data_IF_418035204632
#
_entry.id   IF_418035204632
#
_cell.length_a   1.000
_cell.length_b   1.000
_cell.length_c   1.000
_cell.angle_alpha   90.00
_cell.angle_beta   90.00
_cell.angle_gamma   90.00
#
_symmetry.space_group_name_H-M   'P 1'
#
loop_
_entity.id
_entity.type
_entity.pdbx_description
1 polymer ?
#
# COMPACT_ATOMS: atom_id res chain seq x y z
N UNK A 1 -70.81 20.98 28.21
CA UNK A 1 -69.69 21.25 28.80
C UNK A 1 -69.20 20.33 27.82
N UNK A 2 -67.67 21.31 27.24
CA UNK A 2 -67.03 19.91 26.31
C UNK A 2 -65.82 19.71 27.22
N UNK A 3 -65.60 18.89 26.86
CA UNK A 3 -64.06 18.26 26.42
C UNK A 3 -63.27 16.88 26.23
N UNK A 4 -63.26 16.50 25.09
CA UNK A 4 -62.51 15.53 24.56
C UNK A 4 -61.46 14.46 25.46
N UNK A 5 -60.93 13.75 25.84
CA UNK A 5 -59.86 13.18 26.25
C UNK A 5 -58.71 12.54 25.16
N UNK A 6 -57.83 12.87 25.04
CA UNK A 6 -57.05 12.59 23.55
C UNK A 6 -56.31 10.88 23.57
N UNK A 7 -56.35 10.42 22.89
CA UNK A 7 -55.68 9.57 22.07
C UNK A 7 -53.71 9.96 22.50
N UNK A 8 -53.19 9.23 23.20
CA UNK A 8 -51.60 9.30 22.47
C UNK A 8 -51.38 8.13 22.15
N UNK A 9 -51.01 8.06 21.21
CA UNK A 9 -50.30 7.43 19.74
C UNK A 9 -48.61 7.61 20.41
N UNK A 10 -48.33 6.07 21.23
CA UNK A 10 -47.14 6.17 21.19
C UNK A 10 -46.29 5.89 19.97
N UNK A 11 -46.14 6.49 19.28
CA UNK A 11 -44.52 6.51 17.82
C UNK A 11 -43.71 5.80 18.28
N UNK A 12 -43.09 4.95 18.50
CA UNK A 12 -41.63 4.45 18.41
C UNK A 12 -40.60 4.99 17.89
N UNK A 13 -39.53 5.98 18.20
CA UNK A 13 -38.85 6.57 17.18
C UNK A 13 -37.70 5.45 17.40
N UNK A 14 -37.38 4.55 16.27
CA UNK A 14 -36.63 3.71 16.08
C UNK A 14 -35.38 4.59 15.34
N UNK A 15 -34.32 5.32 16.09
CA UNK A 15 -33.26 6.02 15.74
C UNK A 15 -32.37 4.74 15.14
N UNK A 16 -32.43 4.76 13.57
CA UNK A 16 -31.21 3.97 12.46
C UNK A 16 -30.08 5.05 12.58
N UNK A 17 -29.45 4.18 13.23
CA UNK A 17 -27.85 4.57 13.76
C UNK A 17 -27.26 4.53 11.99
N UNK A 18 -26.91 5.67 11.17
CA UNK A 18 -26.22 5.22 10.17
C UNK A 18 -25.20 5.47 10.85
N UNK A 19 -24.01 3.95 10.58
CA UNK A 19 -22.87 4.03 10.97
C UNK A 19 -22.36 4.07 9.29
N UNK A 20 -21.75 5.37 8.95
CA UNK A 20 -21.26 5.91 8.04
C UNK A 20 -19.89 5.12 7.74
N UNK A 21 -20.05 4.36 6.87
CA UNK A 21 -18.46 3.27 6.51
C UNK A 21 -17.60 4.89 6.08
N UNK A 22 -16.41 4.74 7.16
CA UNK A 22 -15.32 5.60 6.59
C UNK A 22 -14.32 4.87 5.79
N UNK A 23 -14.91 5.06 4.25
CA UNK A 23 -13.65 3.94 3.38
C UNK A 23 -12.68 5.03 3.19
N UNK A 24 -11.68 4.35 3.61
CA UNK A 24 -10.17 5.56 3.59
C UNK A 24 -10.69 6.42 2.09
N UNK A 25 -10.41 7.78 2.32
CA UNK A 25 -10.49 8.67 0.45
C UNK A 25 -9.12 8.72 0.47
N UNK A 26 -9.09 8.15 -0.76
CA UNK A 26 -7.91 8.06 -1.61
C UNK A 26 -8.29 9.01 -2.59
N UNK A 27 -6.80 10.30 -2.84
CA UNK A 27 -7.21 11.15 -3.25
C UNK A 27 -5.64 11.17 -4.47
N UNK A 28 -5.47 11.48 -5.37
CA UNK A 28 -4.95 11.74 -6.45
C UNK A 28 -3.97 13.21 -6.27
N UNK A 29 -2.61 12.81 -6.24
CA UNK A 29 -1.56 13.58 -5.93
C UNK A 29 -0.45 14.00 -6.83
N UNK A 30 -0.03 15.41 -7.06
CA UNK A 30 1.26 15.10 -7.73
C UNK A 30 2.75 14.91 -7.54
N UNK A 31 3.37 14.36 -8.62
CA UNK A 31 4.52 13.41 -7.69
C UNK A 31 5.71 14.38 -7.49
N UNK A 32 5.78 15.62 -7.33
CA UNK A 32 6.13 16.74 -6.50
C UNK A 32 5.57 16.72 -4.56
N UNK A 33 4.99 16.31 -4.81
CA UNK A 33 4.25 16.03 -3.20
C UNK A 33 3.68 14.72 -2.47
N UNK A 34 5.11 13.81 -3.19
CA UNK A 34 5.43 12.24 -2.54
C UNK A 34 6.45 13.21 -1.74
N UNK A 35 6.66 12.64 -0.31
CA UNK A 35 7.98 13.18 0.85
C UNK A 35 9.05 12.31 -0.13
N UNK A 36 10.51 13.36 0.23
CA UNK A 36 11.59 12.51 -0.24
C UNK A 36 11.73 10.62 0.22
N UNK A 37 11.37 11.06 1.39
CA UNK A 37 12.09 9.15 2.19
C UNK A 37 10.78 8.49 1.19
N UNK A 38 9.36 8.59 0.78
CA UNK A 38 8.84 7.90 -0.50
C UNK A 38 9.55 7.69 -1.35
N UNK A 39 10.11 8.68 -2.04
CA UNK A 39 10.76 8.31 -3.58
C UNK A 39 11.95 7.74 -3.04
N UNK A 40 13.12 7.98 -2.03
CA UNK A 40 13.77 6.99 -1.97
C UNK A 40 13.62 5.71 -1.90
N UNK A 41 12.57 5.22 -0.72
CA UNK A 41 12.22 3.97 -0.62
C UNK A 41 11.77 3.26 -2.09
N UNK A 42 11.13 3.75 -2.57
CA UNK A 42 10.54 3.26 -4.40
C UNK A 42 11.71 3.14 -5.19
N UNK A 43 13.02 4.03 -5.11
CA UNK A 43 14.07 4.00 -6.04
C UNK A 43 14.95 2.67 -5.79
N UNK A 44 15.26 2.67 -3.98
CA UNK A 44 16.09 1.24 -3.34
C UNK A 44 15.10 0.37 -4.04
N UNK A 45 13.68 0.14 -4.10
CA UNK A 45 13.11 -1.40 -4.37
C UNK A 45 13.18 -1.29 -5.49
N UNK A 46 13.43 -0.38 -6.66
CA UNK A 46 13.21 -0.44 -7.71
C UNK A 46 15.18 -1.26 -8.41
N UNK A 47 15.95 -0.10 -7.79
CA UNK A 47 17.26 -0.45 -7.53
C UNK A 47 17.69 -1.94 -6.73
N UNK A 48 16.85 -2.40 -6.09
CA UNK A 48 17.29 -4.01 -5.66
C UNK A 48 16.57 -4.75 -6.38
N UNK A 49 15.56 -4.78 -7.26
CA UNK A 49 14.86 -5.98 -8.05
C UNK A 49 15.91 -5.52 -9.44
N UNK A 50 16.73 -4.34 -9.49
CA UNK A 50 16.99 -4.45 -11.39
C UNK A 50 18.76 -5.09 -10.85
N UNK A 51 19.07 -4.76 -10.05
CA UNK A 51 20.82 -5.05 -9.60
C UNK A 51 20.93 -6.62 -8.86
N UNK A 52 19.84 -7.13 -8.26
CA UNK A 52 20.10 -8.14 -7.99
C UNK A 52 20.13 -9.61 -8.25
N UNK A 53 21.25 -10.05 -8.44
CA UNK A 53 21.88 -11.02 -9.29
C UNK A 53 20.83 -12.56 -9.72
N UNK A 54 19.81 -13.05 -8.25
CA UNK A 54 19.12 -13.44 -8.42
C UNK A 54 18.36 -13.48 -7.67
N UNK A 55 16.71 -14.29 -7.91
CA UNK A 55 15.68 -14.01 -6.95
C UNK A 55 16.12 -14.24 -5.14
N UNK A 56 17.17 -14.93 -4.65
CA UNK A 56 17.45 -15.31 -3.68
C UNK A 56 17.99 -14.20 -2.99
N UNK A 57 18.65 -13.44 -3.48
CA UNK A 57 19.55 -12.19 -3.31
C UNK A 57 18.70 -11.01 -3.36
N UNK A 58 17.79 -11.04 -3.94
CA UNK A 58 16.75 -9.89 -4.32
C UNK A 58 15.89 -10.41 -2.96
N UNK A 59 15.41 -11.40 -2.54
CA UNK A 59 14.39 -11.69 -1.59
C UNK A 59 15.17 -10.96 -0.06
N UNK A 60 16.41 -11.11 -0.14
CA UNK A 60 17.10 -11.10 1.35
C UNK A 60 17.44 -9.27 1.38
N UNK A 61 17.42 -8.78 -0.02
CA UNK A 61 17.51 -7.43 -0.32
C UNK A 61 16.44 -6.15 0.03
N UNK A 62 15.37 -7.41 -0.37
CA UNK A 62 14.08 -6.26 -0.27
C UNK A 62 13.83 -6.45 1.47
N UNK A 63 13.61 -7.03 2.46
CA UNK A 63 13.90 -6.97 3.78
C UNK A 63 14.23 -5.75 3.99
N UNK A 64 15.32 -4.97 3.74
CA UNK A 64 15.50 -3.43 3.79
C UNK A 64 14.42 -2.63 4.19
N UNK A 65 13.41 -2.61 3.28
CA UNK A 65 12.26 -1.92 2.58
C UNK A 65 11.09 -2.03 2.41
N UNK A 66 11.14 -3.73 2.80
CA UNK A 66 9.27 -4.25 2.66
C UNK A 66 9.09 -4.20 4.11
N UNK A 67 7.62 -4.56 4.36
CA UNK A 67 6.67 -4.62 5.65
C UNK A 67 5.29 -5.07 5.14
N UNK A 68 4.43 -5.31 6.46
CA UNK A 68 3.12 -6.05 6.11
C UNK A 68 3.09 -7.14 5.92
N UNK A 69 2.27 -7.55 4.56
CA UNK A 69 1.63 -9.07 4.17
C UNK A 69 2.98 -9.54 3.85
N UNK A 70 4.41 -8.73 3.10
CA UNK A 70 5.71 -9.31 2.58
C UNK A 70 6.47 -10.15 3.02
N UNK A 71 6.25 -10.23 4.42
CA UNK A 71 6.74 -10.36 5.54
C UNK A 71 5.90 -12.04 6.27
N UNK A 72 7.26 -12.83 6.90
CA UNK A 72 6.89 -13.61 7.70
C UNK A 72 6.48 -13.75 8.86
N UNK A 73 5.75 -14.18 9.82
CA UNK A 73 5.27 -13.80 11.45
C UNK A 73 6.42 -13.14 11.79
N UNK A 74 7.79 -13.75 11.97
CA UNK A 74 8.91 -13.34 13.12
C UNK A 74 9.77 -12.21 12.39
N UNK A 75 9.10 -11.08 11.15
CA UNK A 75 9.86 -10.85 10.49
C UNK A 75 11.37 -10.78 10.00
N UNK A 76 11.67 -11.97 9.54
CA UNK A 76 12.99 -12.36 9.13
C UNK A 76 13.57 -12.60 8.17
N UNK A 77 12.08 -12.85 7.42
CA UNK A 77 12.32 -13.30 5.63
C UNK A 77 11.09 -13.23 5.27
N UNK A 78 11.39 -12.77 3.80
CA UNK A 78 9.90 -12.88 2.99
C UNK A 78 9.16 -14.06 3.22
N UNK A 79 7.54 -13.63 3.14
CA UNK A 79 6.49 -14.23 3.47
C UNK A 79 6.86 -15.74 2.16
N UNK A 80 6.06 -16.82 2.43
CA UNK A 80 6.46 -18.43 1.57
C UNK A 80 6.22 -18.03 0.54
N UNK A 81 4.89 -17.45 0.09
CA UNK A 81 4.25 -17.15 -0.98
C UNK A 81 4.84 -15.90 -1.91
N UNK A 82 4.97 -15.14 -1.07
CA UNK A 82 5.38 -13.50 -2.03
C UNK A 82 6.55 -14.00 -2.79
N UNK A 83 7.81 -14.75 -2.02
CA UNK A 83 9.03 -14.84 -3.15
C UNK A 83 9.01 -15.41 -4.52
N UNK A 84 8.06 -16.76 -4.34
CA UNK A 84 7.78 -17.84 -5.62
C UNK A 84 7.34 -17.39 -7.03
N UNK A 85 6.08 -16.24 -6.16
CA UNK A 85 4.93 -15.59 -7.22
C UNK A 85 5.37 -13.92 -7.03
N UNK A 86 5.28 -13.47 -6.01
CA UNK A 86 4.84 -11.79 -6.33
C UNK A 86 6.45 -11.68 -6.42
N UNK A 87 7.53 -11.55 -5.80
CA UNK A 87 8.31 -11.18 -6.09
C UNK A 87 9.32 -11.72 -7.34
N UNK A 88 9.00 -12.84 -7.47
CA UNK A 88 9.56 -13.29 -8.96
C UNK A 88 9.05 -12.32 -10.46
N UNK A 89 7.61 -12.46 -10.30
CA UNK A 89 7.41 -11.89 -11.02
C UNK A 89 7.89 -10.06 -11.11
N UNK A 90 7.67 -9.55 -10.13
CA UNK A 90 8.44 -8.10 -9.90
C UNK A 90 9.81 -7.92 -10.44
N UNK A 91 10.62 -9.14 -10.12
CA UNK A 91 12.01 -9.16 -10.45
C UNK A 91 12.67 -9.52 -11.57
N UNK A 92 11.41 -9.99 -12.30
CA UNK A 92 11.29 -10.43 -13.80
C UNK A 92 11.34 -9.67 -14.65
N UNK A 93 10.30 -8.63 -14.16
CA UNK A 93 9.90 -7.88 -15.34
C UNK A 93 10.11 -6.27 -14.79
N UNK A 94 11.08 -6.08 -13.67
CA UNK A 94 11.86 -5.04 -13.39
C UNK A 94 12.41 -4.13 -14.56
N UNK A 95 13.38 -5.33 -15.40
CA UNK A 95 14.21 -4.78 -16.89
C UNK A 95 13.54 -4.03 -17.88
N UNK A 96 11.80 -3.51 -17.21
CA UNK A 96 10.52 -3.19 -18.66
C UNK A 96 10.01 -1.95 -18.60
N UNK A 97 10.81 -1.19 -16.46
CA UNK A 97 10.67 -0.28 -16.05
C UNK A 97 11.76 1.07 -16.18
N UNK A 98 11.63 2.27 -16.96
CA UNK A 98 12.80 3.21 -16.62
C UNK A 98 13.73 3.72 -15.37
N UNK A 99 15.08 3.68 -15.54
CA UNK A 99 15.18 4.55 -14.81
C UNK A 99 16.58 5.74 -15.17
N UNK A 100 16.81 6.46 -14.10
CA UNK A 100 15.83 6.93 -12.67
C UNK A 100 13.92 6.23 -13.10
N UNK A 101 13.94 6.03 -11.96
CA UNK A 101 11.80 5.75 -12.09
C UNK A 101 11.52 7.22 -12.61
N UNK A 102 10.16 7.03 -13.27
CA UNK A 102 9.45 8.08 -13.65
C UNK A 102 8.34 7.98 -13.42
N UNK A 103 7.45 8.77 -12.35
CA UNK A 103 5.75 8.60 -11.55
C UNK A 103 5.28 9.18 -12.87
N UNK A 104 4.29 8.26 -12.82
CA UNK A 104 2.60 8.77 -14.20
C UNK A 104 1.63 9.03 -13.05
N UNK A 105 1.33 8.51 -11.86
CA UNK A 105 0.33 8.56 -11.30
C UNK A 105 0.83 8.75 -9.72
N UNK A 106 0.46 9.31 -8.87
CA UNK A 106 0.05 9.05 -7.02
C UNK A 106 -1.63 8.92 -6.81
N UNK A 107 -2.01 7.73 -5.99
CA UNK A 107 -2.95 7.93 -5.30
C UNK A 107 -2.57 8.11 -3.92
N UNK A 108 -2.58 8.81 -2.90
CA UNK A 108 -2.91 9.03 -1.61
C UNK A 108 -4.27 8.44 -1.25
N UNK A 109 -3.58 7.25 0.30
CA UNK A 109 -4.46 6.88 1.06
C UNK A 109 -4.17 7.26 2.28
N UNK A 110 -4.98 8.05 3.06
CA UNK A 110 -4.57 8.84 4.54
C UNK A 110 -4.67 7.98 5.49
N UNK A 111 -5.40 6.53 5.29
CA UNK A 111 -5.73 5.29 6.55
C UNK A 111 -5.43 4.36 5.89
N UNK A 112 -4.81 3.22 5.83
CA UNK A 112 -4.65 2.28 5.51
C UNK A 112 -3.69 1.34 6.17
N UNK A 113 -4.03 0.17 5.89
CA UNK A 113 -3.53 -1.12 6.89
C UNK A 113 -2.55 -2.17 6.06
N UNK A 114 -1.60 -3.09 6.45
CA UNK A 114 -1.22 -3.93 5.48
C UNK A 114 -0.70 -4.92 6.63
N UNK A 115 -1.10 -6.55 6.33
CA UNK A 115 -0.20 -7.83 7.06
C UNK A 115 -1.00 -7.76 8.20
N UNK A 116 -0.66 -8.62 9.26
CA UNK A 116 -1.55 -9.53 10.17
C UNK A 116 -0.04 -9.76 11.32
N UNK A 117 -1.20 -9.78 12.75
CA UNK A 117 -0.21 -9.67 13.30
C UNK A 117 0.88 -9.24 14.22
N UNK A 118 2.05 -9.77 14.02
CA UNK A 118 3.40 -8.95 14.30
C UNK A 118 3.83 -8.05 13.02
N UNK A 119 3.42 -8.38 11.47
CA UNK A 119 3.77 -7.73 10.64
C UNK A 119 2.73 -6.46 10.55
N UNK A 120 1.81 -6.39 11.03
CA UNK A 120 0.85 -5.80 11.01
C UNK A 120 1.25 -3.76 10.85
N UNK A 121 1.02 -3.29 9.90
CA UNK A 121 1.11 -2.41 9.50
C UNK A 121 0.37 -0.76 9.33
N UNK A 122 0.45 -0.11 9.77
CA UNK A 122 -0.64 1.45 9.61
C UNK A 122 -0.44 2.75 9.49
N UNK A 123 -0.97 3.69 8.64
CA UNK A 123 -0.38 4.72 7.91
C UNK A 123 -1.02 5.22 6.67
N UNK A 124 -0.62 6.15 5.92
CA UNK A 124 -0.34 6.81 5.14
C UNK A 124 0.28 5.90 4.06
N UNK A 125 -0.66 5.26 2.98
CA UNK A 125 0.00 4.71 1.48
C UNK A 125 -0.22 5.66 0.49
N UNK A 126 0.84 5.80 -0.27
CA UNK A 126 1.46 6.51 -1.44
C UNK A 126 1.23 4.95 -2.38
N UNK A 127 0.22 4.86 -3.10
CA UNK A 127 0.27 3.91 -4.36
C UNK A 127 0.82 4.90 -5.74
N UNK A 128 2.02 4.32 -6.18
CA UNK A 128 3.04 5.37 -7.12
C UNK A 128 2.60 3.98 -8.36
N UNK A 129 2.37 4.99 -9.31
CA UNK A 129 2.50 4.00 -11.01
C UNK A 129 3.79 4.63 -12.05
N UNK A 130 4.83 3.69 -11.86
CA UNK A 130 5.92 4.07 -12.66
C UNK A 130 6.07 3.55 -13.96
N UNK A 131 6.39 4.33 -14.78
CA UNK A 131 6.57 4.57 -16.40
C UNK A 131 7.15 3.16 -16.78
N UNK A 132 6.97 2.21 -18.04
CA UNK A 132 7.12 1.45 -18.93
C UNK A 132 8.75 2.10 -19.54
N UNK A 133 9.72 1.98 -19.79
CA UNK A 133 10.48 1.98 -21.25
C UNK A 133 9.63 2.35 -22.41
N UNK A 134 10.49 3.27 -23.41
CA UNK A 134 9.66 3.20 -24.56
C UNK A 134 9.67 1.80 -25.27
N UNK A 135 8.35 1.84 -26.17
CA UNK A 135 8.46 -0.19 -27.22
C UNK A 135 8.01 -0.85 -26.27
N UNK A 136 8.09 -1.08 -24.84
CA UNK A 136 7.20 -1.96 -23.98
C UNK A 136 5.69 -1.52 -23.66
N UNK A 137 5.16 -2.51 -24.36
CA UNK A 137 3.42 -2.51 -24.37
C UNK A 137 3.13 -2.89 -22.83
N UNK A 138 1.74 -2.08 -22.71
CA UNK A 138 0.88 -2.42 -21.32
C UNK A 138 1.38 -1.19 -20.51
N UNK A 139 0.28 -1.09 -19.24
CA UNK A 139 0.10 -0.11 -18.63
C UNK A 139 1.18 0.13 -17.68
N UNK A 140 1.16 1.53 -17.02
CA UNK A 140 2.32 1.68 -15.80
C UNK A 140 1.65 0.79 -14.46
N UNK A 141 2.68 -0.01 -13.84
CA UNK A 141 2.54 -0.68 -12.47
C UNK A 141 2.48 -0.39 -11.65
N UNK A 142 1.43 -0.11 -9.87
CA UNK A 142 1.54 0.85 -8.80
C UNK A 142 2.79 -0.52 -8.19
N UNK A 143 3.23 0.57 -7.19
CA UNK A 143 3.76 0.40 -5.86
C UNK A 143 3.05 0.79 -4.84
N UNK A 144 2.81 0.13 -3.93
CA UNK A 144 2.52 0.79 -2.79
C UNK A 144 3.42 0.93 -1.93
N UNK A 145 4.01 2.30 -1.03
CA UNK A 145 4.70 2.69 0.41
C UNK A 145 3.88 3.17 1.27
N UNK A 146 3.54 2.39 2.32
CA UNK A 146 3.30 2.94 3.46
C UNK A 146 3.73 3.72 3.99
N UNK A 147 3.58 4.88 5.04
CA UNK A 147 4.40 5.84 6.11
C UNK A 147 3.96 5.67 7.21
N UNK A 148 4.63 4.59 8.10
CA UNK A 148 3.71 4.09 9.57
C UNK A 148 3.57 5.29 10.48
N UNK A 149 2.29 4.85 10.41
CA UNK A 149 1.65 5.93 12.25
C UNK A 149 1.80 4.82 13.38
N UNK A 150 2.96 5.18 14.15
CA UNK A 150 3.12 4.52 15.43
C UNK A 150 3.62 3.19 15.75
N UNK A 151 3.78 2.89 14.62
CA UNK A 151 4.58 0.82 14.56
C UNK A 151 5.60 1.49 15.53
N UNK A 152 6.26 0.06 16.38
CA UNK A 152 7.09 -0.31 17.62
C UNK A 152 8.43 -0.53 16.47
N UNK A 153 8.82 -0.83 15.97
CA UNK A 153 9.44 -1.27 14.63
C UNK A 153 10.04 -0.70 13.42
N UNK A 154 9.05 -0.51 12.59
CA UNK A 154 8.57 0.17 11.02
C UNK A 154 8.51 1.74 11.61
N UNK A 155 9.58 3.04 11.27
CA UNK A 155 9.59 3.82 11.80
C UNK A 155 9.96 4.85 10.47
N UNK A 156 9.97 4.13 9.25
CA UNK A 156 10.08 4.51 8.33
C UNK A 156 9.53 4.08 7.40
N UNK A 157 9.32 4.36 5.76
CA UNK A 157 8.74 4.16 4.77
C UNK A 157 8.66 3.01 4.22
N UNK A 158 7.96 2.11 4.09
CA UNK A 158 8.12 0.65 3.46
C UNK A 158 7.05 0.12 2.16
N UNK A 159 7.74 -0.36 1.40
CA UNK A 159 7.16 -0.93 0.45
C UNK A 159 6.17 -2.14 1.24
N UNK A 160 4.78 -2.42 1.11
CA UNK A 160 3.88 -3.03 1.88
C UNK A 160 3.10 -4.16 0.28
N UNK A 161 1.79 -4.87 0.19
CA UNK A 161 1.68 -5.52 -0.17
C UNK A 161 1.23 -4.64 -1.68
N UNK A 162 0.97 -5.45 -2.90
CA UNK A 162 0.67 -4.96 -3.93
C UNK A 162 1.92 -5.43 -5.14
N UNK A 163 3.29 -6.10 -4.76
CA UNK A 163 4.42 -5.82 -4.97
C UNK A 163 3.75 -7.41 -5.77
N UNK A 164 4.23 -8.40 -7.07
CA UNK A 164 4.04 -8.70 -8.54
C UNK A 164 2.79 -8.02 -9.59
N UNK A 165 3.03 -6.62 -9.22
CA UNK A 165 2.15 -5.95 -10.33
C UNK A 165 3.37 -5.60 -11.32
N UNK A 166 4.65 -5.31 -11.38
CA UNK A 166 5.29 -4.87 -12.26
C UNK A 166 5.25 -5.78 -13.94
#
# INVERSE_FOLDING_TARGET
>A
MKTTKRFILLIGMMVVFFSGNIQAQATDISADQIPKEVKDVLNQYINILTNSTNLDVCATEILKVAAGSLLSQDCKSIATDVKPYSLKKDFENAKFYKKPVVITRVQLINDDSDGYGPTMITGKVYKIWIAKKEGVNGMPAPVKIIVPKNHPSFKTPRVISNIGSL
#
